data_IF_016944868379
#
_entry.id   IF_016944868379
#
_cell.length_a   1.000
_cell.length_b   1.000
_cell.length_c   1.000
_cell.angle_alpha   90.00
_cell.angle_beta   90.00
_cell.angle_gamma   90.00
#
_symmetry.space_group_name_H-M   'P 1'
#
loop_
_entity.id
_entity.type
_entity.pdbx_description
1 polymer ?
#
# COMPACT_ATOMS: atom_id res chain seq x y z
N UNK A 1 -76.68 8.11 42.45
CA UNK A 1 -76.24 8.92 43.61
C UNK A 1 -75.38 10.56 42.68
N UNK A 2 -76.02 11.35 43.94
CA UNK A 2 -75.78 12.63 43.32
C UNK A 2 -73.84 13.30 43.83
N UNK A 3 -73.78 13.75 42.74
CA UNK A 3 -72.10 14.55 42.78
C UNK A 3 -72.47 15.77 44.10
N UNK A 4 -71.96 15.99 45.24
CA UNK A 4 -71.70 16.84 46.06
C UNK A 4 -70.43 17.70 44.94
N UNK A 5 -70.90 19.09 44.78
CA UNK A 5 -70.08 19.87 44.34
C UNK A 5 -69.23 20.60 45.17
N UNK A 6 -69.56 21.10 46.27
CA UNK A 6 -68.69 22.37 46.88
C UNK A 6 -67.24 22.08 47.93
N UNK A 7 -67.05 20.78 47.67
CA UNK A 7 -65.75 20.51 48.32
C UNK A 7 -64.55 19.81 47.49
N UNK A 8 -64.73 20.28 46.10
CA UNK A 8 -63.64 19.86 45.37
C UNK A 8 -62.71 20.92 44.94
N UNK A 9 -61.62 20.98 45.08
CA UNK A 9 -60.54 21.95 44.86
C UNK A 9 -59.62 21.11 43.64
N UNK A 10 -60.55 21.57 42.67
CA UNK A 10 -59.31 21.41 40.96
C UNK A 10 -58.42 22.42 40.77
N UNK A 11 -56.91 22.10 40.57
CA UNK A 11 -55.70 23.11 40.03
C UNK A 11 -55.46 22.25 38.66
N UNK A 12 -55.01 23.23 37.53
CA UNK A 12 -54.27 23.11 36.76
C UNK A 12 -53.37 23.82 36.52
N UNK A 13 -52.25 23.06 36.17
CA UNK A 13 -50.98 24.11 35.97
C UNK A 13 -50.51 23.64 34.74
N UNK A 14 -50.76 25.17 33.91
CA UNK A 14 -49.97 25.52 32.58
C UNK A 14 -48.70 25.95 33.17
N UNK A 15 -47.49 24.79 32.60
CA UNK A 15 -46.61 25.44 32.28
C UNK A 15 -46.09 25.70 30.98
N UNK A 16 -45.77 26.77 30.98
CA UNK A 16 -45.37 27.53 29.59
C UNK A 16 -44.08 27.87 29.52
N UNK A 17 -42.77 27.12 29.09
CA UNK A 17 -41.91 27.52 28.99
C UNK A 17 -41.20 28.23 28.09
N UNK A 18 -41.09 29.62 27.87
CA UNK A 18 -40.96 30.08 26.86
C UNK A 18 -39.45 29.90 26.18
N UNK A 19 -39.29 30.23 24.56
CA UNK A 19 -38.26 29.49 23.85
C UNK A 19 -36.76 30.87 23.79
N UNK A 20 -36.78 31.55 24.68
CA UNK A 20 -35.45 32.29 24.90
C UNK A 20 -34.54 31.92 25.94
N UNK A 21 -34.50 30.94 26.54
CA UNK A 21 -32.74 30.20 26.75
C UNK A 21 -32.72 28.82 26.60
N UNK A 22 -33.12 28.32 24.88
CA UNK A 22 -32.88 27.23 24.53
C UNK A 22 -31.40 27.00 24.28
N UNK A 23 -30.04 27.90 24.83
CA UNK A 23 -28.94 27.58 24.45
C UNK A 23 -28.36 25.91 25.16
N UNK A 24 -29.53 25.06 25.69
CA UNK A 24 -28.84 24.00 25.60
C UNK A 24 -29.26 22.65 24.18
N UNK A 25 -30.43 23.39 23.85
CA UNK A 25 -30.88 22.60 22.62
C UNK A 25 -30.18 23.04 21.67
N UNK A 26 -29.51 24.35 21.37
CA UNK A 26 -28.60 24.70 20.42
C UNK A 26 -27.23 24.20 20.54
N UNK A 27 -26.94 23.90 21.49
CA UNK A 27 -25.23 23.00 21.79
C UNK A 27 -24.97 22.14 21.97
N UNK A 28 -26.61 21.05 22.14
CA UNK A 28 -26.70 19.97 21.24
C UNK A 28 -26.82 19.76 19.83
N UNK A 29 -27.62 20.77 19.20
CA UNK A 29 -27.88 20.52 17.44
C UNK A 29 -26.17 21.09 17.34
N UNK A 30 -25.40 21.80 17.38
CA UNK A 30 -24.10 22.44 16.78
C UNK A 30 -23.37 20.98 17.32
N UNK A 31 -23.41 20.21 18.15
CA UNK A 31 -22.34 19.19 18.94
C UNK A 31 -22.88 18.59 17.44
N UNK A 32 -24.38 18.31 17.11
CA UNK A 32 -24.45 17.00 16.38
C UNK A 32 -24.18 17.35 14.75
N UNK A 33 -23.98 18.64 14.46
CA UNK A 33 -23.90 18.84 13.03
C UNK A 33 -22.36 18.44 13.01
N UNK A 34 -21.49 19.19 14.04
CA UNK A 34 -20.24 18.70 13.66
C UNK A 34 -19.48 17.54 14.22
N UNK A 35 -20.23 16.72 14.42
CA UNK A 35 -20.25 15.20 15.39
C UNK A 35 -20.64 14.47 13.24
N UNK A 36 -21.83 14.85 12.47
CA UNK A 36 -21.75 14.63 11.68
C UNK A 36 -20.64 15.44 10.22
N UNK A 37 -20.42 16.70 10.37
CA UNK A 37 -19.22 16.83 9.85
C UNK A 37 -18.29 15.95 9.78
N UNK A 38 -17.45 15.42 11.32
CA UNK A 38 -16.69 14.56 11.49
C UNK A 38 -16.42 13.52 10.42
N UNK A 39 -17.81 12.67 10.86
CA UNK A 39 -17.64 11.11 10.41
C UNK A 39 -17.50 11.74 8.69
N UNK A 40 -18.20 12.29 8.43
CA UNK A 40 -18.21 12.34 6.71
C UNK A 40 -16.56 12.75 6.36
N UNK A 41 -15.99 13.79 6.88
CA UNK A 41 -14.66 14.32 6.69
C UNK A 41 -13.91 12.67 6.73
N UNK A 42 -13.88 11.93 7.99
CA UNK A 42 -13.11 10.55 8.27
C UNK A 42 -13.43 9.78 7.13
N UNK A 43 -15.14 9.33 6.57
CA UNK A 43 -15.21 8.42 5.72
C UNK A 43 -14.57 9.28 4.01
N UNK A 44 -14.47 9.96 3.81
CA UNK A 44 -13.64 10.70 2.47
C UNK A 44 -12.03 10.08 2.48
N UNK A 45 -11.31 10.74 4.23
CA UNK A 45 -10.16 10.19 3.99
C UNK A 45 -10.12 9.06 3.90
N UNK A 46 -10.74 7.78 4.42
CA UNK A 46 -10.47 6.74 4.46
C UNK A 46 -10.95 5.93 3.00
N UNK A 47 -11.49 6.54 2.32
CA UNK A 47 -11.98 6.12 1.01
C UNK A 47 -10.54 6.85 -0.12
N UNK A 48 -9.94 7.84 0.17
CA UNK A 48 -8.68 8.64 -0.20
C UNK A 48 -7.56 7.46 0.08
N UNK A 49 -7.48 6.82 1.56
CA UNK A 49 -6.44 6.20 1.51
C UNK A 49 -6.19 4.81 1.02
N UNK A 50 -7.83 3.78 0.61
CA UNK A 50 -7.57 2.75 -0.24
C UNK A 50 -6.83 2.99 -1.50
N UNK A 51 -7.98 4.08 -1.91
CA UNK A 51 -7.55 4.62 -3.31
C UNK A 51 -5.87 4.96 -3.35
N UNK A 52 -5.40 5.56 -2.69
CA UNK A 52 -3.87 5.95 -2.61
C UNK A 52 -2.97 4.41 -2.32
N UNK A 53 -3.44 3.58 -1.45
CA UNK A 53 -3.01 2.38 -1.40
C UNK A 53 -3.07 1.14 -2.17
N UNK A 54 -4.03 0.88 -3.04
CA UNK A 54 -3.94 0.24 -4.30
C UNK A 54 -2.98 1.02 -5.35
N UNK A 55 -3.32 2.58 -5.41
CA UNK A 55 -2.33 3.04 -6.61
C UNK A 55 -0.99 2.83 -6.29
N UNK A 56 -0.31 2.78 -4.76
CA UNK A 56 0.95 2.94 -4.62
C UNK A 56 1.43 0.37 -4.67
N UNK A 57 0.04 -0.11 -4.46
CA UNK A 57 0.43 -1.60 -4.67
C UNK A 57 0.63 -1.87 -6.07
N UNK A 58 0.00 -1.15 -6.93
CA UNK A 58 -0.14 -1.26 -8.43
C UNK A 58 1.46 -1.07 -8.96
N UNK A 59 1.65 -0.03 -8.63
CA UNK A 59 2.73 0.77 -8.90
C UNK A 59 4.05 -0.02 -8.93
N UNK A 60 4.00 -1.14 -7.54
CA UNK A 60 5.09 -1.37 -6.63
C UNK A 60 4.92 -2.77 -7.37
N UNK A 61 3.82 -3.49 -7.77
CA UNK A 61 3.36 -4.53 -8.39
C UNK A 61 4.61 -4.49 -9.93
N UNK A 62 4.13 -3.35 -10.57
CA UNK A 62 4.83 -3.25 -11.85
C UNK A 62 6.35 -3.25 -12.15
N UNK A 63 7.14 -2.92 -10.64
CA UNK A 63 8.29 -2.37 -10.42
C UNK A 63 8.67 -3.91 -10.26
N UNK A 64 8.00 -4.57 -9.26
CA UNK A 64 8.69 -5.94 -9.23
C UNK A 64 8.66 -7.04 -10.32
N UNK A 65 7.60 -6.84 -11.34
CA UNK A 65 7.61 -7.32 -12.34
C UNK A 65 8.30 -6.64 -13.36
N UNK A 66 9.15 -5.77 -13.75
CA UNK A 66 9.89 -5.22 -14.30
C UNK A 66 11.76 -5.94 -13.73
N UNK A 67 11.49 -6.33 -12.20
CA UNK A 67 12.75 -6.54 -11.67
C UNK A 67 12.92 -8.19 -11.68
N UNK A 68 11.98 -8.81 -11.89
CA UNK A 68 11.77 -10.07 -12.26
C UNK A 68 11.99 -10.52 -13.30
N UNK A 69 11.87 -9.78 -14.58
CA UNK A 69 12.34 -9.59 -16.01
C UNK A 69 13.83 -9.62 -16.11
N UNK A 70 14.42 -8.51 -15.04
CA UNK A 70 15.62 -8.23 -15.34
C UNK A 70 16.41 -9.44 -14.47
N UNK A 71 16.07 -10.04 -13.56
CA UNK A 71 16.93 -10.94 -12.92
C UNK A 71 16.52 -12.32 -13.67
N UNK A 72 15.58 -12.95 -14.36
CA UNK A 72 15.22 -13.82 -15.22
C UNK A 72 16.82 -13.74 -16.32
N UNK A 73 16.75 -12.27 -17.06
CA UNK A 73 17.12 -12.08 -17.98
C UNK A 73 18.76 -12.36 -16.98
N UNK A 74 19.03 -12.05 -16.06
CA UNK A 74 20.79 -12.10 -15.24
C UNK A 74 20.82 -13.61 -15.13
N UNK A 75 19.94 -14.69 -14.37
CA UNK A 75 20.21 -15.98 -14.41
C UNK A 75 20.64 -16.80 -15.86
N UNK A 76 20.35 -15.95 -17.27
CA UNK A 76 20.64 -16.32 -18.55
C UNK A 76 21.78 -16.29 -18.75
N UNK A 77 22.20 -14.90 -18.03
CA UNK A 77 23.49 -14.72 -18.35
C UNK A 77 24.70 -14.96 -17.61
N UNK A 78 24.12 -15.45 -16.39
CA UNK A 78 25.01 -15.82 -15.41
C UNK A 78 25.54 -17.60 -15.84
N UNK A 79 24.49 -18.19 -16.76
CA UNK A 79 24.38 -19.31 -17.05
C UNK A 79 25.59 -19.61 -18.23
N UNK A 80 25.48 -18.45 -19.48
CA UNK A 80 26.06 -18.18 -20.85
C UNK A 80 27.89 -17.79 -19.86
N UNK A 81 27.88 -17.07 -18.69
CA UNK A 81 29.36 -17.04 -18.63
C UNK A 81 29.77 -18.42 -17.78
N UNK A 82 29.11 -19.53 -17.47
CA UNK A 82 29.61 -20.73 -16.66
C UNK A 82 30.16 -21.33 -17.78
N UNK A 83 28.96 -21.13 -19.07
CA UNK A 83 29.63 -22.55 -20.31
C UNK A 83 30.75 -21.97 -20.92
N UNK A 84 30.71 -19.81 -21.25
CA UNK A 84 32.25 -19.55 -21.56
C UNK A 84 33.23 -20.20 -20.49
N UNK A 85 33.25 -19.92 -19.59
CA UNK A 85 34.31 -20.47 -18.79
C UNK A 85 34.77 -21.61 -18.93
N UNK A 86 33.89 -22.41 -18.95
CA UNK A 86 34.02 -24.22 -19.41
C UNK A 86 34.87 -24.30 -20.86
N UNK A 87 34.14 -23.43 -21.89
CA UNK A 87 35.11 -23.65 -22.98
C UNK A 87 36.68 -23.27 -23.28
N UNK A 88 36.64 -22.12 -22.21
CA UNK A 88 37.72 -21.51 -22.38
C UNK A 88 39.18 -22.48 -21.37
N UNK A 89 38.44 -23.42 -20.28
CA UNK A 89 38.96 -24.39 -19.69
C UNK A 89 38.95 -25.60 -20.71
N UNK A 90 38.26 -26.11 -21.51
CA UNK A 90 38.29 -27.00 -22.74
C UNK A 90 39.63 -26.45 -23.73
N UNK A 91 40.12 -25.11 -23.96
CA UNK A 91 40.36 -24.38 -25.21
C UNK A 91 42.00 -25.37 -24.71
N UNK A 92 42.66 -26.05 -25.98
CA UNK A 92 43.67 -26.63 -25.96
C UNK A 92 44.89 -25.31 -26.02
N UNK A 93 46.35 -25.66 -25.63
CA UNK A 93 47.20 -24.62 -25.46
C UNK A 93 47.84 -24.37 -27.30
N UNK A 94 47.96 -22.55 -27.29
CA UNK A 94 48.12 -21.80 -28.55
C UNK A 94 48.95 -22.49 -28.99
N UNK A 95 48.77 -22.77 -30.74
CA UNK A 95 49.91 -23.64 -30.97
C UNK A 95 51.02 -22.48 -31.18
N UNK A 96 52.42 -23.39 -30.91
CA UNK A 96 53.44 -22.89 -30.93
C UNK A 96 54.12 -21.65 -32.19
N UNK A 97 54.48 -20.29 -32.01
CA UNK A 97 54.93 -19.38 -33.04
C UNK A 97 55.96 -20.02 -34.02
N UNK A 98 55.57 -19.50 -35.19
CA UNK A 98 56.31 -20.37 -36.09
C UNK A 98 57.74 -20.03 -35.92
N UNK A 99 59.18 -20.72 -36.05
CA UNK A 99 60.38 -19.98 -36.12
C UNK A 99 60.49 -18.74 -36.67
N UNK A 100 61.60 -18.20 -35.87
CA UNK A 100 62.17 -17.06 -36.20
C UNK A 100 62.82 -17.01 -37.79
N UNK A 101 63.11 -16.17 -38.48
CA UNK A 101 63.90 -16.09 -39.45
C UNK A 101 65.59 -16.47 -39.26
N UNK A 102 66.09 -16.04 -37.92
CA UNK A 102 67.59 -16.73 -37.76
C UNK A 102 67.58 -18.34 -37.07
N UNK A 103 66.48 -18.91 -36.44
CA UNK A 103 66.46 -20.52 -36.52
C UNK A 103 66.78 -20.31 -34.85
N UNK A 104 66.39 -18.91 -34.13
CA UNK A 104 66.36 -19.20 -33.16
C UNK A 104 64.49 -19.35 -32.32
N UNK A 105 64.67 -20.27 -31.69
CA UNK A 105 63.39 -21.06 -31.06
C UNK A 105 62.88 -19.83 -29.83
N UNK A 106 61.96 -19.01 -29.88
CA UNK A 106 61.66 -18.25 -29.02
C UNK A 106 61.42 -18.78 -27.45
N UNK A 107 62.23 -18.65 -26.24
CA UNK A 107 61.36 -19.11 -25.34
C UNK A 107 60.04 -19.05 -25.23
N UNK A 108 59.07 -19.89 -25.32
CA UNK A 108 57.64 -19.54 -25.14
C UNK A 108 57.45 -20.16 -23.06
N UNK A 109 57.04 -19.80 -23.18
CA UNK A 109 56.28 -19.81 -21.56
C UNK A 109 55.52 -20.61 -21.70
N UNK A 110 55.78 -22.29 -21.39
CA UNK A 110 55.25 -23.05 -21.33
C UNK A 110 54.18 -23.41 -20.17
N UNK A 111 53.93 -22.33 -19.45
CA UNK A 111 52.82 -22.34 -18.57
C UNK A 111 51.83 -21.38 -19.88
N UNK A 112 52.11 -21.10 -20.72
CA UNK A 112 50.91 -19.97 -21.48
C UNK A 112 49.79 -21.11 -22.36
N UNK A 113 50.05 -22.58 -22.16
CA UNK A 113 49.11 -23.41 -23.14
C UNK A 113 48.76 -24.60 -21.72
N UNK A 114 49.21 -24.08 -20.38
CA UNK A 114 48.79 -25.49 -19.48
C UNK A 114 47.51 -24.59 -18.19
N UNK A 115 46.68 -25.47 -17.97
CA UNK A 115 44.96 -25.30 -17.58
C UNK A 115 45.79 -24.49 -16.34
N UNK A 116 45.74 -23.05 -16.82
CA UNK A 116 46.25 -22.14 -15.61
C UNK A 116 45.38 -21.78 -14.45
N UNK A 117 45.94 -21.93 -12.94
CA UNK A 117 45.07 -22.15 -11.96
C UNK A 117 43.78 -20.75 -11.62
N UNK A 118 44.06 -19.87 -12.35
CA UNK A 118 43.82 -18.44 -13.28
C UNK A 118 41.76 -19.08 -13.42
N UNK A 119 42.24 -19.74 -14.59
CA UNK A 119 40.78 -20.37 -15.18
C UNK A 119 40.01 -21.08 -14.14
N UNK A 120 40.63 -22.05 -13.32
CA UNK A 120 39.96 -22.82 -12.53
C UNK A 120 39.32 -22.03 -11.67
N UNK A 121 39.69 -20.53 -11.26
CA UNK A 121 39.20 -19.69 -10.24
C UNK A 121 38.36 -18.68 -11.36
N UNK A 122 38.20 -18.68 -11.89
CA UNK A 122 37.09 -17.83 -13.22
C UNK A 122 35.75 -18.99 -13.23
N UNK A 123 36.15 -20.27 -13.19
CA UNK A 123 34.92 -21.44 -12.85
C UNK A 123 34.35 -21.10 -11.75
N UNK A 124 35.18 -21.32 -10.58
CA UNK A 124 34.69 -20.78 -9.06
C UNK A 124 33.66 -19.64 -8.97
N UNK A 125 34.65 -18.25 -9.90
CA UNK A 125 34.05 -17.33 -9.83
C UNK A 125 32.64 -17.42 -10.53
N UNK A 126 32.16 -17.67 -11.95
CA UNK A 126 31.12 -17.62 -12.45
C UNK A 126 29.93 -18.87 -11.92
N UNK A 127 29.98 -20.09 -11.14
CA UNK A 127 29.40 -20.69 -10.27
C UNK A 127 28.92 -19.83 -8.77
N UNK A 128 29.65 -19.03 -8.59
CA UNK A 128 29.41 -17.97 -7.53
C UNK A 128 27.86 -17.38 -7.66
N UNK A 129 28.35 -16.46 -9.12
CA UNK A 129 27.51 -15.38 -9.89
C UNK A 129 26.25 -15.95 -10.40
N UNK A 130 26.00 -17.06 -11.07
CA UNK A 130 24.85 -18.15 -11.42
C UNK A 130 23.62 -18.56 -9.45
N UNK A 131 24.49 -18.80 -8.72
CA UNK A 131 24.17 -18.79 -7.59
C UNK A 131 23.82 -17.98 -6.98
N UNK A 132 24.50 -16.53 -6.77
CA UNK A 132 23.86 -15.54 -6.13
C UNK A 132 23.07 -14.96 -7.30
N UNK A 133 22.55 -15.29 -8.51
CA UNK A 133 21.87 -14.56 -9.57
C UNK A 133 20.25 -15.27 -9.30
N UNK A 134 20.23 -16.47 -9.00
CA UNK A 134 19.11 -17.74 -8.73
C UNK A 134 18.93 -17.07 -7.71
N UNK A 135 19.43 -16.72 -5.99
CA UNK A 135 18.94 -16.18 -5.11
C UNK A 135 18.31 -15.19 -4.94
N UNK A 136 18.82 -14.09 -6.11
CA UNK A 136 18.14 -13.22 -6.17
C UNK A 136 16.96 -13.14 -7.16
N UNK A 137 16.62 -13.93 -8.29
CA UNK A 137 15.67 -14.45 -8.66
C UNK A 137 14.49 -14.65 -7.91
N UNK A 138 14.84 -15.98 -6.58
CA UNK A 138 14.03 -16.51 -6.03
C UNK A 138 13.36 -15.24 -5.30
N UNK A 139 14.27 -14.69 -4.79
CA UNK A 139 14.23 -13.51 -3.37
C UNK A 139 12.75 -12.65 -4.20
N UNK A 140 13.54 -11.78 -5.59
CA UNK A 140 12.28 -11.60 -6.42
C UNK A 140 10.55 -12.14 -6.97
N UNK A 141 10.96 -13.15 -7.32
CA UNK A 141 9.97 -13.81 -7.32
C UNK A 141 9.06 -14.05 -5.95
N UNK A 142 9.46 -14.08 -4.78
CA UNK A 142 8.93 -14.06 -3.53
C UNK A 142 8.30 -12.88 -3.23
N UNK A 143 8.72 -11.85 -3.40
CA UNK A 143 8.16 -10.53 -3.59
C UNK A 143 6.95 -9.97 -4.28
N UNK A 144 6.70 -10.37 -5.20
CA UNK A 144 6.10 -10.35 -6.36
C UNK A 144 4.92 -11.20 -6.34
N UNK A 145 4.99 -12.31 -6.19
CA UNK A 145 4.42 -12.72 -5.51
C UNK A 145 3.25 -12.13 -4.25
N UNK A 146 4.00 -12.31 -3.41
CA UNK A 146 3.77 -11.23 -1.78
C UNK A 146 2.96 -10.22 -2.02
N UNK A 147 3.28 -8.87 -3.10
CA UNK A 147 2.89 -8.36 -3.50
C UNK A 147 1.45 -8.12 -4.25
N UNK A 148 1.65 -9.34 -5.11
CA UNK A 148 0.00 -10.17 -5.75
C UNK A 148 -1.23 -10.24 -4.89
N UNK A 149 -0.64 -11.31 -3.56
CA UNK A 149 -1.78 -11.61 -2.83
C UNK A 149 -2.00 -10.37 -1.62
N UNK A 150 -0.80 -9.40 -1.85
CA UNK A 150 -1.56 -8.71 -1.16
C UNK A 150 -2.35 -7.46 -1.76
N UNK A 151 -2.19 -7.17 -3.35
CA UNK A 151 -3.31 -7.08 -4.06
C UNK A 151 -4.74 -7.32 -3.95
N UNK A 152 -4.83 -8.99 -3.93
CA UNK A 152 -5.82 -9.51 -3.67
C UNK A 152 -6.75 -9.54 -2.67
N UNK A 153 -5.70 -9.71 -1.32
CA UNK A 153 -6.33 -9.22 -0.40
C UNK A 153 -6.93 -7.64 -0.13
N UNK A 154 -6.36 -6.86 -0.93
CA UNK A 154 -7.12 -5.07 -0.47
C UNK A 154 -8.50 -5.45 -1.63
N UNK A 155 -8.17 -6.04 -2.66
CA UNK A 155 -9.45 -6.06 -3.71
C UNK A 155 -10.42 -7.03 -3.03
N UNK A 156 -10.00 -7.36 -2.24
CA UNK A 156 -11.46 -8.46 -1.00
C UNK A 156 -11.67 -9.92 -2.22
N UNK A 157 -10.69 -10.31 -3.44
CA UNK A 157 -10.54 -11.27 -4.17
C UNK A 157 -9.80 -12.43 -3.65
N UNK A 158 -9.40 -12.09 -2.50
CA UNK A 158 -8.20 -13.25 -2.02
C UNK A 158 -8.92 -14.97 -1.62
N UNK A 159 -8.68 -15.49 -2.76
CA UNK A 159 -9.32 -17.02 -2.07
C UNK A 159 -7.71 -18.27 -1.48
N UNK A 160 -8.24 -18.48 -0.48
CA UNK A 160 -7.23 -19.35 0.58
C UNK A 160 -7.84 -21.01 -0.15
N UNK A 161 -6.51 -21.75 -0.27
CA UNK A 161 -7.11 -23.15 -0.23
C UNK A 161 -7.37 -23.69 1.82
N UNK A 162 -7.50 -24.87 1.45
CA UNK A 162 -7.80 -25.73 2.66
C UNK A 162 -6.55 -25.08 3.96
N UNK A 163 -5.48 -25.30 3.35
CA UNK A 163 -4.58 -24.71 4.15
C UNK A 163 -4.42 -23.78 4.91
N UNK A 164 -4.69 -22.70 4.43
CA UNK A 164 -4.33 -21.05 4.52
C UNK A 164 -4.01 -20.44 3.40
N UNK A 165 -3.21 -21.41 2.48
CA UNK A 165 -2.31 -20.66 1.27
C UNK A 165 -3.35 -19.61 0.43
N UNK A 166 -3.19 -18.55 0.06
CA UNK A 166 -3.69 -18.17 -0.96
C UNK A 166 -2.99 -18.82 -2.61
N UNK A 167 -4.33 -18.59 -3.23
CA UNK A 167 -4.43 -19.67 -4.38
C UNK A 167 -4.18 -18.23 -5.37
N UNK A 168 -3.06 -18.15 -5.84
CA UNK A 168 -2.72 -17.41 -7.23
C UNK A 168 -3.64 -17.42 -8.41
N UNK A 169 -5.03 -16.91 -8.44
CA UNK A 169 -5.62 -16.67 -10.17
C UNK A 169 -5.70 -14.91 -10.31
N UNK A 170 -5.58 -15.08 -11.81
CA UNK A 170 -5.79 -14.06 -12.52
C UNK A 170 -6.68 -12.67 -12.33
N UNK A 171 -6.94 -11.53 -12.23
CA UNK A 171 -7.56 -10.25 -11.78
C UNK A 171 -8.50 -10.35 -12.87
N UNK A 172 -9.23 -11.24 -14.22
CA UNK A 172 -10.16 -11.08 -14.82
C UNK A 172 -11.11 -10.98 -14.51
N UNK A 173 -11.92 -11.20 -13.01
CA UNK A 173 -13.04 -11.39 -13.29
C UNK A 173 -13.50 -10.07 -11.68
N UNK A 174 -12.83 -9.04 -11.95
CA UNK A 174 -12.91 -8.27 -10.98
C UNK A 174 -14.27 -7.14 -11.58
N UNK A 175 -15.31 -7.37 -11.24
CA UNK A 175 -16.29 -6.91 -12.08
C UNK A 175 -16.22 -5.32 -11.25
N UNK A 176 -16.35 -4.53 -11.53
CA UNK A 176 -16.57 -2.89 -11.16
C UNK A 176 -17.55 -2.75 -10.66
N UNK A 177 -18.24 -2.64 -9.44
CA UNK A 177 -19.45 -2.63 -8.60
C UNK A 177 -19.64 -1.47 -9.42
N UNK A 178 -20.91 -1.11 -9.16
CA UNK A 178 -21.25 0.34 -10.06
C UNK A 178 -21.22 1.29 -9.07
N UNK A 179 -20.80 2.21 -9.46
CA UNK A 179 -20.60 3.96 -8.39
C UNK A 179 -21.44 4.31 -7.63
N UNK A 180 -23.05 3.25 -8.20
CA UNK A 180 -24.38 4.03 -7.18
C UNK A 180 -23.96 3.64 -5.94
N UNK A 181 -23.48 2.54 -4.96
CA UNK A 181 -23.17 2.20 -3.97
C UNK A 181 -22.39 3.03 -2.84
N UNK A 182 -21.60 3.29 -3.37
CA UNK A 182 -21.21 4.32 -2.38
C UNK A 182 -21.40 5.97 -2.32
N UNK A 183 -22.53 6.80 -2.14
CA UNK A 183 -22.60 7.99 -2.61
C UNK A 183 -22.33 8.43 -1.06
N UNK A 184 -21.22 9.53 -1.25
CA UNK A 184 -21.13 10.20 0.03
C UNK A 184 -22.01 10.72 1.12
N UNK A 185 -21.98 10.98 2.05
CA UNK A 185 -22.85 11.67 3.14
C UNK A 185 -23.21 12.82 2.48
N UNK A 186 -24.32 13.35 2.12
CA UNK A 186 -24.58 14.67 1.35
C UNK A 186 -23.83 16.10 2.62
N UNK A 187 -23.24 16.58 1.61
CA UNK A 187 -23.42 17.96 2.59
C UNK A 187 -24.02 18.78 3.36
N UNK A 188 -23.75 18.84 4.45
CA UNK A 188 -24.86 19.96 5.69
C UNK A 188 -24.78 20.98 4.82
N UNK A 189 -26.68 21.50 4.70
CA UNK A 189 -27.24 22.65 4.39
C UNK A 189 -26.07 23.88 4.88
N UNK A 190 -25.80 25.15 3.85
CA UNK A 190 -24.98 25.95 4.46
C UNK A 190 -25.72 27.31 5.38
N UNK A 191 -27.23 26.79 5.45
CA UNK A 191 -28.49 27.64 6.13
C UNK A 191 -28.33 27.09 7.31
N UNK A 192 -28.16 26.20 8.12
CA UNK A 192 -27.93 25.76 9.33
C UNK A 192 -26.70 25.63 10.32
N UNK A 193 -25.70 26.40 9.50
CA UNK A 193 -24.18 26.98 9.62
C UNK A 193 -24.56 28.23 9.65
N UNK A 194 -25.51 29.38 9.32
CA UNK A 194 -25.93 30.42 9.02
C UNK A 194 -26.88 30.80 10.32
N UNK A 195 -27.57 30.02 10.61
CA UNK A 195 -28.49 29.94 11.83
C UNK A 195 -27.62 29.93 13.23
N UNK A 196 -26.33 29.00 13.37
CA UNK A 196 -25.51 29.02 14.33
C UNK A 196 -25.19 30.24 14.63
N UNK A 197 -24.75 30.15 14.00
CA UNK A 197 -23.32 31.76 13.36
C UNK A 197 -24.32 33.20 13.78
N UNK A 198 -25.68 33.66 13.55
CA UNK A 198 -26.18 34.31 13.83
C UNK A 198 -26.67 35.10 15.49
N UNK A 199 -26.74 34.04 16.16
CA UNK A 199 -27.01 34.27 17.08
C UNK A 199 -25.78 34.72 18.35
N UNK A 200 -25.49 35.85 18.45
CA UNK A 200 -24.37 36.15 19.42
C UNK A 200 -24.68 36.16 20.59
N UNK A 201 -23.50 35.15 21.41
CA UNK A 201 -23.59 34.86 22.58
C UNK A 201 -23.93 36.05 23.07
N UNK A 202 -25.33 35.79 24.10
CA UNK A 202 -25.45 37.09 25.26
C UNK A 202 -24.23 37.81 26.07
N UNK A 203 -24.44 39.02 25.75
CA UNK A 203 -23.33 39.66 26.58
C UNK A 203 -23.22 39.13 27.86
N UNK A 204 -21.67 39.28 28.23
CA UNK A 204 -21.66 38.85 29.26
C UNK A 204 -22.40 39.48 30.73
N UNK A 205 -23.24 38.48 31.40
CA UNK A 205 -23.88 39.22 32.73
C UNK A 205 -22.61 40.18 33.21
N UNK A 206 -23.23 41.44 33.78
CA UNK A 206 -22.82 42.16 34.11
C UNK A 206 -21.74 42.02 35.38
N UNK A 207 -22.46 40.55 36.00
CA UNK A 207 -21.78 40.02 37.58
C UNK A 207 -20.29 39.55 37.20
N UNK A 208 -20.23 39.12 36.31
CA UNK A 208 -19.07 38.55 36.01
C UNK A 208 -17.59 39.75 35.29
N UNK A 209 -18.40 40.86 35.60
CA UNK A 209 -17.51 42.02 35.11
C UNK A 209 -17.58 43.28 35.90
N UNK A 210 -17.80 42.57 37.05
CA UNK A 210 -17.04 43.81 38.62
C UNK A 210 -17.65 43.03 39.89
N UNK A 211 -16.62 42.86 40.64
CA UNK A 211 -16.90 42.81 42.17
C UNK A 211 -15.70 42.45 42.86
N UNK A 212 -14.51 43.03 42.89
CA UNK A 212 -13.71 42.64 44.10
C UNK A 212 -13.32 41.28 44.67
#
# INVERSE_FOLDING_TARGET
ARFRAPTGIMGGRLRFDAPLTRLRERNNFRQSILDYQQVRRQQIRYEDRIKLSIRQLLRQLELDERNLETQRRAVIIAIRRVDQTRLSLSQPAPPPPPPSADGSIPIIDAAAGQLAPTATLNLIYAFNDLRSSQDALTSIWINYYATRASLAYQLGVMNLDENGVWVDMPFTDCSRMSAEETVLPPPVPQEWLDYLEEIDPPPPMPEDAGIE
#
